data_IF_687387022603
#
_entry.id   IF_687387022603
#
_cell.length_a   1.000
_cell.length_b   1.000
_cell.length_c   1.000
_cell.angle_alpha   90.00
_cell.angle_beta   90.00
_cell.angle_gamma   90.00
#
_symmetry.space_group_name_H-M   'P 1'
#
loop_
_entity.id
_entity.type
_entity.pdbx_description
1 polymer ?
#
# COMPACT_ATOMS: atom_id res chain seq x y z
N UNK A 1 18.59 -1.23 7.80
CA UNK A 1 17.70 -0.61 8.40
C UNK A 1 16.21 -1.51 7.87
N UNK A 2 15.10 -1.49 8.51
CA UNK A 2 14.07 -1.80 8.46
C UNK A 2 13.21 -1.19 7.43
N UNK A 3 12.54 -1.35 6.37
CA UNK A 3 11.60 -0.32 5.34
C UNK A 3 10.19 -0.11 6.37
N UNK A 4 9.98 1.04 6.43
CA UNK A 4 7.92 1.34 7.11
C UNK A 4 7.46 1.29 6.19
N UNK A 5 6.50 0.66 6.08
CA UNK A 5 5.52 0.60 5.48
C UNK A 5 4.03 0.26 5.81
N UNK A 6 3.13 1.36 5.41
CA UNK A 6 1.96 1.51 5.30
C UNK A 6 1.10 0.54 5.01
N UNK A 7 0.25 -0.37 6.15
CA UNK A 7 -0.92 -1.19 4.93
C UNK A 7 -2.29 -0.73 5.20
N UNK A 8 -2.87 -0.80 4.26
CA UNK A 8 -4.44 0.23 3.34
C UNK A 8 -4.82 -1.29 3.48
N UNK A 9 -6.11 -1.59 4.73
CA UNK A 9 -6.96 -3.14 4.30
C UNK A 9 -8.32 -2.37 3.96
N UNK A 10 -8.57 -2.83 2.59
CA UNK A 10 -10.20 -2.38 2.08
C UNK A 10 -11.34 -2.99 2.63
N UNK A 11 -11.13 -3.85 3.92
CA UNK A 11 -12.31 -3.81 4.30
C UNK A 11 -12.26 -3.50 5.94
N UNK A 12 -13.47 -3.39 6.52
CA UNK A 12 -13.85 -3.06 7.99
C UNK A 12 -14.58 -4.00 9.05
N UNK A 13 -14.50 -5.14 8.28
CA UNK A 13 -14.80 -5.93 8.80
C UNK A 13 -14.07 -6.59 10.22
N UNK A 14 -14.59 -7.05 11.26
CA UNK A 14 -14.14 -7.33 12.44
C UNK A 14 -13.01 -8.91 11.35
N UNK A 15 -13.29 -9.75 11.51
CA UNK A 15 -12.99 -10.69 10.69
C UNK A 15 -12.62 -11.04 9.43
N UNK A 16 -11.70 -9.70 9.12
CA UNK A 16 -11.76 -9.78 7.55
C UNK A 16 -10.48 -10.59 7.06
N UNK A 17 -10.86 -11.29 6.26
CA UNK A 17 -9.74 -12.31 5.24
C UNK A 17 -8.33 -11.66 5.08
N UNK A 18 -8.94 -10.32 4.52
CA UNK A 18 -7.76 -9.26 3.79
C UNK A 18 -6.50 -8.48 4.82
N UNK A 19 -7.36 -8.16 6.54
CA UNK A 19 -6.75 -7.90 7.36
C UNK A 19 -5.65 -9.30 8.03
N UNK A 20 -6.33 -10.38 8.06
CA UNK A 20 -5.38 -11.94 8.05
C UNK A 20 -4.65 -12.35 6.97
N UNK A 21 -4.58 -11.89 5.52
CA UNK A 21 -3.69 -11.52 4.75
C UNK A 21 -2.59 -10.73 5.17
N UNK A 22 -2.70 -9.41 5.18
CA UNK A 22 -2.07 -8.38 5.44
C UNK A 22 -0.82 -8.82 6.82
N UNK A 23 -1.85 -8.97 7.86
CA UNK A 23 -1.05 -9.70 8.89
C UNK A 23 0.49 -10.41 8.93
N UNK A 24 -0.03 -11.57 7.59
CA UNK A 24 0.55 -12.72 7.71
C UNK A 24 2.00 -12.19 6.57
N UNK A 25 1.74 -11.02 5.76
CA UNK A 25 2.71 -10.75 5.31
C UNK A 25 3.50 -9.99 6.07
N UNK A 26 3.13 -8.98 7.11
CA UNK A 26 3.97 -8.47 7.77
C UNK A 26 4.72 -10.02 8.92
N UNK A 27 4.19 -10.89 9.39
CA UNK A 27 4.24 -11.44 10.03
C UNK A 27 5.75 -12.70 9.76
N UNK A 28 6.14 -12.70 8.00
CA UNK A 28 6.16 -13.63 7.25
C UNK A 28 7.98 -12.86 7.00
N UNK A 29 8.47 -11.76 7.70
CA UNK A 29 9.59 -11.20 7.34
C UNK A 29 10.42 -11.19 8.76
N UNK A 30 11.84 -11.51 8.41
CA UNK A 30 12.80 -11.23 8.78
C UNK A 30 13.31 -9.57 8.84
N UNK A 31 12.34 -9.30 10.18
CA UNK A 31 12.92 -7.58 10.43
C UNK A 31 13.06 -6.52 9.66
N UNK A 32 13.01 -6.94 8.54
CA UNK A 32 13.05 -5.83 7.02
C UNK A 32 12.27 -4.77 6.52
N UNK A 33 11.40 -5.16 7.15
CA UNK A 33 9.77 -4.28 7.10
C UNK A 33 8.92 -4.33 8.23
N UNK A 34 8.90 -2.26 8.40
CA UNK A 34 8.28 -2.50 9.93
C UNK A 34 6.97 -2.24 9.31
N UNK A 35 6.23 -2.85 9.35
CA UNK A 35 4.70 -2.84 8.80
C UNK A 35 3.38 -2.30 9.89
N UNK A 36 2.69 -1.15 9.46
CA UNK A 36 1.92 -0.67 10.61
C UNK A 36 0.57 -0.70 9.33
N UNK A 37 -0.77 -1.33 10.59
CA UNK A 37 -1.66 -1.02 10.09
C UNK A 37 -2.41 0.12 10.13
N UNK A 38 -2.96 1.20 8.76
CA UNK A 38 -3.60 2.22 8.87
C UNK A 38 -4.89 2.43 8.86
N UNK A 39 -5.30 2.95 10.07
CA UNK A 39 -7.25 3.51 10.43
C UNK A 39 -7.56 4.01 8.63
N UNK A 40 -8.58 3.29 8.15
CA UNK A 40 -9.24 4.50 7.50
C UNK A 40 -10.71 4.56 7.63
N UNK A 41 -11.46 3.70 8.52
CA UNK A 41 -12.93 3.53 8.38
C UNK A 41 -13.66 4.82 9.25
N UNK A 42 -12.52 5.59 9.68
CA UNK A 42 -12.94 7.02 10.65
C UNK A 42 -13.12 7.53 9.58
N UNK A 43 -12.46 8.26 8.47
CA UNK A 43 -12.12 8.93 7.80
C UNK A 43 -13.64 9.51 6.85
N UNK A 44 -13.83 11.12 6.96
CA UNK A 44 -14.80 11.35 6.34
C UNK A 44 -15.42 10.89 4.77
N UNK A 45 -15.80 10.77 4.34
CA UNK A 45 -15.92 10.86 2.90
C UNK A 45 -15.11 12.05 2.31
N UNK A 46 -14.22 11.76 1.12
CA UNK A 46 -13.59 12.96 0.22
C UNK A 46 -14.60 14.24 0.18
N UNK A 47 -14.48 15.53 0.69
CA UNK A 47 -14.67 16.63 -0.13
C UNK A 47 -13.65 17.73 -0.42
N UNK A 48 -14.02 17.91 -1.46
CA UNK A 48 -12.79 19.00 -1.65
C UNK A 48 -12.82 20.03 -1.16
N UNK A 49 -14.05 20.59 -0.61
CA UNK A 49 -14.55 21.75 0.42
C UNK A 49 -13.36 21.93 1.37
N UNK A 50 -12.59 20.49 1.99
CA UNK A 50 -12.14 20.30 3.06
C UNK A 50 -10.36 20.81 3.26
N UNK A 51 -10.42 20.91 1.40
CA UNK A 51 -8.77 21.21 1.21
C UNK A 51 -8.43 22.86 1.36
N UNK A 52 -9.84 23.32 1.27
CA UNK A 52 -9.19 24.88 1.61
C UNK A 52 -9.88 25.22 3.00
N UNK A 53 -9.31 24.69 4.13
CA UNK A 53 -10.08 24.76 5.49
C UNK A 53 -8.75 25.10 6.04
N UNK A 54 -8.59 26.31 7.08
CA UNK A 54 -7.57 26.12 8.01
C UNK A 54 -7.36 25.19 9.02
N UNK A 55 -8.79 24.34 9.37
CA UNK A 55 -8.43 23.30 9.99
C UNK A 55 -8.65 21.90 9.63
N UNK A 56 -8.21 21.36 8.45
CA UNK A 56 -8.61 20.31 7.86
C UNK A 56 -9.23 18.86 8.58
N UNK A 57 -10.25 18.26 8.70
CA UNK A 57 -10.68 17.09 9.54
C UNK A 57 -9.53 16.47 10.20
N UNK A 58 -9.08 15.80 11.34
CA UNK A 58 -8.20 15.45 11.90
C UNK A 58 -8.14 14.22 11.67
N UNK A 59 -8.58 13.15 11.00
CA UNK A 59 -8.62 12.02 10.31
C UNK A 59 -7.66 11.96 8.74
N UNK A 60 -8.35 12.86 8.28
CA UNK A 60 -7.41 13.24 7.07
C UNK A 60 -6.09 13.91 7.50
N UNK A 61 -5.88 14.66 7.76
CA UNK A 61 -3.94 15.17 9.04
C UNK A 61 -3.37 13.76 8.98
N UNK A 62 -3.99 12.59 10.35
CA UNK A 62 -3.55 11.88 11.08
C UNK A 62 -3.03 10.49 9.14
N UNK A 63 -3.68 10.25 8.59
CA UNK A 63 -3.92 9.54 7.41
C UNK A 63 -3.00 10.12 6.35
N UNK A 64 -2.79 11.25 6.39
CA UNK A 64 -1.94 11.43 5.13
C UNK A 64 -0.18 11.48 5.75
N UNK A 65 0.10 12.41 7.22
CA UNK A 65 1.07 12.10 7.81
C UNK A 65 1.32 10.49 8.15
N UNK A 66 0.65 9.78 7.94
CA UNK A 66 1.23 8.04 8.26
C UNK A 66 1.52 7.38 7.17
N UNK A 67 0.57 7.71 6.06
CA UNK A 67 1.18 7.19 4.20
C UNK A 67 2.82 8.45 4.28
N UNK A 68 2.65 9.31 4.69
CA UNK A 68 3.76 9.78 4.11
C UNK A 68 4.62 9.58 4.86
N UNK A 69 4.95 9.81 6.00
CA UNK A 69 6.05 8.87 6.50
C UNK A 69 6.67 7.45 6.06
N UNK A 70 5.81 6.75 5.77
CA UNK A 70 5.98 5.38 5.44
C UNK A 70 7.57 5.45 3.97
N UNK A 71 7.85 4.29 3.69
CA UNK A 71 9.03 4.25 3.01
C UNK A 71 8.23 3.42 1.63
N UNK A 72 7.35 2.45 1.94
CA UNK A 72 6.26 2.22 0.99
C UNK A 72 4.59 1.76 1.59
N UNK A 73 4.00 1.30 0.55
CA UNK A 73 2.75 0.71 0.97
C UNK A 73 1.79 -0.33 0.40
N UNK A 74 1.56 -0.88 0.97
CA UNK A 74 0.55 -2.28 0.85
C UNK A 74 -0.63 -2.73 0.88
N UNK A 75 -1.38 -2.09 -0.37
CA UNK A 75 -2.71 -2.29 -0.25
C UNK A 75 -2.96 -3.78 -0.65
N UNK A 76 -4.79 -4.24 0.73
CA UNK A 76 -4.39 -5.54 1.16
C UNK A 76 -6.21 -5.70 0.76
N UNK A 77 -6.99 -5.83 -0.26
CA UNK A 77 -8.53 -5.70 -0.27
C UNK A 77 -8.94 -6.49 -0.76
N UNK A 78 -10.71 -6.67 -0.59
CA UNK A 78 -11.54 -7.74 -1.07
C UNK A 78 -11.97 -6.76 -2.29
N UNK A 79 -13.00 -7.69 -3.07
CA UNK A 79 -13.58 -6.66 -4.10
C UNK A 79 -15.14 -6.78 -3.92
N UNK A 80 -15.55 -5.68 -4.16
CA UNK A 80 -17.10 -5.77 -3.89
C UNK A 80 -17.56 -4.61 -5.39
N UNK A 81 -18.55 -5.77 -5.21
CA UNK A 81 -19.25 -5.50 -6.63
C UNK A 81 -18.28 -4.91 -8.75
N UNK A 82 -17.45 -6.26 -8.32
CA UNK A 82 -16.29 -5.81 -9.30
C UNK A 82 -15.23 -4.53 -9.27
N UNK A 83 -15.44 -4.04 -8.26
CA UNK A 83 -14.38 -2.93 -8.03
C UNK A 83 -13.53 -2.89 -6.02
N UNK A 84 -12.94 -1.64 -6.60
CA UNK A 84 -12.71 -0.82 -5.16
C UNK A 84 -13.57 -0.90 -3.87
N UNK A 85 -13.77 -1.30 -2.92
CA UNK A 85 -14.67 -1.32 -1.75
C UNK A 85 -14.28 0.36 -1.54
N UNK A 86 -15.75 0.96 -1.41
CA UNK A 86 -15.83 2.57 -1.36
C UNK A 86 -14.70 3.19 -0.13
N UNK A 87 -14.93 2.26 1.16
CA UNK A 87 -13.73 2.97 2.26
C UNK A 87 -12.31 2.83 1.62
N UNK A 88 -11.95 2.05 0.93
CA UNK A 88 -10.69 2.03 0.54
C UNK A 88 -10.10 2.94 -1.19
N UNK A 89 -11.32 3.37 -1.82
CA UNK A 89 -11.27 4.44 -2.78
C UNK A 89 -10.99 5.69 -2.21
N UNK A 90 -12.08 6.03 -0.95
CA UNK A 90 -12.02 6.97 -0.03
C UNK A 90 -10.76 7.46 0.23
N UNK A 91 -10.51 6.40 0.99
CA UNK A 91 -8.98 7.01 1.43
C UNK A 91 -7.56 7.10 0.60
N UNK A 92 -7.71 6.54 -0.81
CA UNK A 92 -6.85 6.66 -1.91
C UNK A 92 -6.95 8.25 -2.30
N UNK A 93 -8.12 8.78 -2.32
CA UNK A 93 -8.80 10.21 -2.49
C UNK A 93 -8.27 11.20 -1.82
N UNK A 94 -8.45 10.89 -0.12
CA UNK A 94 -8.29 11.57 0.61
C UNK A 94 -6.59 11.90 0.44
N UNK A 95 -5.73 10.79 0.32
CA UNK A 95 -4.27 10.66 0.50
C UNK A 95 -3.93 11.55 -1.15
N UNK A 96 -4.71 11.64 -1.80
CA UNK A 96 -4.53 12.42 -3.59
C UNK A 96 -4.58 14.11 -3.13
N UNK A 97 -4.79 14.17 -1.78
CA UNK A 97 -4.72 16.16 -2.16
C UNK A 97 -4.40 16.19 -0.96
N UNK A 98 -4.15 17.90 -0.56
CA UNK A 98 -4.49 18.67 -2.04
C UNK A 98 -3.82 18.46 -3.09
N UNK A 99 -4.07 19.59 -4.24
CA UNK A 99 -3.84 18.95 -5.39
C UNK A 99 -2.02 19.76 -5.07
N UNK A 100 -1.28 18.90 -5.65
CA UNK A 100 0.25 18.86 -5.62
C UNK A 100 1.06 18.73 -4.36
N UNK A 101 0.09 18.22 -3.64
CA UNK A 101 0.44 17.74 -2.25
C UNK A 101 0.14 16.35 -1.89
N UNK A 102 0.18 15.12 -2.72
CA UNK A 102 0.02 14.03 -2.98
C UNK A 102 1.00 13.18 -2.62
N UNK A 103 0.04 12.56 -0.82
CA UNK A 103 1.16 11.79 -0.14
C UNK A 103 1.35 10.55 -0.92
N UNK A 104 0.87 10.26 -2.10
CA UNK A 104 1.46 8.99 -3.05
C UNK A 104 2.52 9.02 -3.95
N UNK A 105 2.90 10.48 -4.30
CA UNK A 105 3.74 10.38 -5.53
C UNK A 105 4.96 9.97 -5.06
N UNK A 106 5.30 8.78 -6.19
CA UNK A 106 6.62 7.91 -5.97
C UNK A 106 6.59 7.00 -4.71
N UNK A 107 5.57 6.79 -4.47
CA UNK A 107 5.52 5.76 -2.71
C UNK A 107 5.53 4.46 -3.29
N UNK A 108 6.30 3.34 -3.76
CA UNK A 108 6.83 1.97 -3.96
C UNK A 108 5.48 1.82 -3.26
N UNK A 109 4.40 0.67 -4.14
CA UNK A 109 3.17 -0.22 -3.74
C UNK A 109 3.61 -1.48 -4.37
N UNK A 110 2.54 -2.36 -3.22
CA UNK A 110 1.93 -3.58 -3.77
C UNK A 110 0.87 -3.83 -3.39
N UNK A 111 0.11 -4.46 -4.12
CA UNK A 111 -1.50 -4.80 -4.12
C UNK A 111 -1.94 -6.03 -4.13
N UNK A 112 -2.66 -6.59 -2.58
CA UNK A 112 -2.93 -8.26 -2.69
C UNK A 112 -4.27 -8.36 -2.57
N UNK A 113 -5.18 -9.06 -3.55
CA UNK A 113 -6.38 -8.89 -3.16
C UNK A 113 -7.10 -10.76 -2.73
N UNK A 114 -7.78 -10.75 -2.13
CA UNK A 114 -8.43 -11.94 -1.46
C UNK A 114 -9.66 -11.83 -1.41
N UNK A 115 -10.28 -13.18 -1.42
CA UNK A 115 -11.76 -13.29 -1.91
C UNK A 115 -11.97 -14.82 -1.62
N UNK A 116 -12.99 -15.32 -1.05
CA UNK A 116 -13.99 -16.72 -0.91
C UNK A 116 -14.00 -17.34 -2.40
N UNK A 117 -14.19 -16.11 -3.40
CA UNK A 117 -14.46 -16.45 -4.46
C UNK A 117 -12.94 -16.66 -5.89
N UNK A 118 -13.33 -17.77 -6.65
CA UNK A 118 -11.98 -18.32 -7.48
C UNK A 118 -11.17 -16.90 -8.07
N UNK A 119 -11.75 -15.83 -8.90
CA UNK A 119 -11.45 -15.19 -8.80
C UNK A 119 -10.59 -14.19 -8.04
N UNK A 120 -10.13 -14.18 -6.80
CA UNK A 120 -9.47 -13.63 -6.19
C UNK A 120 -9.43 -12.11 -5.92
N UNK A 121 -10.43 -11.41 -6.41
CA UNK A 121 -10.15 -10.22 -6.07
C UNK A 121 -9.54 -9.46 -7.71
N UNK A 122 -9.58 -9.92 -8.90
CA UNK A 122 -8.96 -9.21 -9.92
C UNK A 122 -9.61 -7.90 -10.60
N UNK A 123 -10.66 -7.28 -10.15
CA UNK A 123 -11.59 -6.13 -10.62
C UNK A 123 -11.14 -5.07 -9.31
N UNK A 124 -11.08 -5.24 -8.08
CA UNK A 124 -10.19 -4.15 -7.29
C UNK A 124 -8.83 -4.27 -7.70
N UNK A 125 -8.15 -5.27 -7.59
CA UNK A 125 -6.74 -5.15 -7.95
C UNK A 125 -6.32 -4.06 -8.74
N UNK A 126 -7.05 -4.33 -9.96
CA UNK A 126 -6.96 -3.64 -11.54
C UNK A 126 -7.61 -2.24 -11.43
N UNK A 127 -8.33 -2.15 -10.66
CA UNK A 127 -8.60 -0.47 -10.09
C UNK A 127 -7.49 -0.12 -9.19
N UNK A 128 -7.19 -0.76 -8.35
CA UNK A 128 -5.75 0.23 -7.53
C UNK A 128 -5.02 0.04 -8.44
N UNK A 129 -4.71 -0.51 -8.91
CA UNK A 129 -3.27 -0.23 -10.32
C UNK A 129 -3.85 0.73 -11.12
N UNK A 130 -4.46 0.98 -11.18
CA UNK A 130 -5.01 2.14 -12.70
C UNK A 130 -5.06 3.34 -11.23
N UNK A 131 -5.38 3.47 -10.46
CA UNK A 131 -5.31 4.57 -9.48
C UNK A 131 -3.90 5.42 -8.81
N UNK A 132 -3.41 3.98 -8.67
CA UNK A 132 -1.29 3.63 -8.91
C UNK A 132 -1.03 4.85 -9.93
N UNK A 133 -1.31 4.32 -11.10
CA UNK A 133 -0.60 4.69 -12.32
C UNK A 133 -1.22 6.41 -12.39
N UNK A 134 -1.97 6.95 -12.28
CA UNK A 134 -2.63 8.64 -12.45
C UNK A 134 -1.83 9.13 -10.72
N UNK A 135 -1.83 8.68 -9.53
CA UNK A 135 -1.16 8.73 -8.58
C UNK A 135 0.47 8.87 -8.84
N UNK A 136 1.15 8.37 -9.96
CA UNK A 136 2.69 7.90 -10.26
C UNK A 136 3.35 7.68 -9.24
N UNK A 137 2.74 6.29 -8.58
CA UNK A 137 3.30 5.07 -7.50
C UNK A 137 3.63 3.99 -8.75
N UNK A 138 5.00 4.11 -7.92
CA UNK A 138 5.66 2.59 -8.79
C UNK A 138 5.16 1.59 -8.13
N UNK A 139 4.32 0.88 -8.64
CA UNK A 139 3.00 -0.23 -8.51
C UNK A 139 4.14 -1.61 -8.76
N UNK A 140 4.36 -2.49 -7.73
CA UNK A 140 4.98 -4.02 -7.81
C UNK A 140 4.45 -4.97 -8.97
N UNK A 141 5.19 -5.38 -10.16
CA UNK A 141 4.23 -6.35 -11.00
C UNK A 141 4.13 -7.30 -10.77
N UNK A 142 5.31 -8.31 -10.47
CA UNK A 142 5.55 -9.35 -9.68
C UNK A 142 5.59 -10.18 -8.32
N UNK A 143 5.21 -10.97 -7.96
CA UNK A 143 4.13 -11.51 -8.35
C UNK A 143 2.81 -11.21 -8.15
N UNK A 144 1.79 -11.54 -9.04
CA UNK A 144 0.48 -11.07 -8.98
C UNK A 144 -0.28 -11.78 -8.07
N UNK A 145 -0.72 -10.77 -7.00
CA UNK A 145 -1.65 -11.65 -5.96
C UNK A 145 -3.11 -11.71 -5.66
N UNK A 146 -3.89 -12.51 -6.73
CA UNK A 146 -5.17 -12.87 -6.89
C UNK A 146 -5.58 -14.05 -5.84
N UNK A 147 -6.01 -13.73 -4.97
CA UNK A 147 -5.93 -14.93 -4.01
C UNK A 147 -7.27 -15.24 -3.27
N UNK A 148 -7.55 -16.16 -4.76
CA UNK A 148 -8.81 -17.18 -4.27
C UNK A 148 -9.12 -18.11 -3.55
N UNK A 149 -10.29 -18.51 -3.54
CA UNK A 149 -10.79 -19.72 -2.23
C UNK A 149 -10.10 -19.25 -1.27
N UNK A 150 -9.68 -18.20 -0.90
CA UNK A 150 -9.19 -17.92 0.52
C UNK A 150 -10.47 -17.74 1.71
N UNK A 151 -10.59 -18.45 2.61
CA UNK A 151 -11.74 -19.00 3.70
C UNK A 151 -10.59 -18.62 5.55
N UNK A 152 -11.34 -18.50 6.21
CA UNK A 152 -11.15 -18.77 7.59
C UNK A 152 -10.25 -19.42 8.09
N UNK A 153 -10.86 -20.77 6.98
CA UNK A 153 -10.25 -22.38 7.06
C UNK A 153 -8.52 -22.36 7.05
N UNK A 154 -8.15 -21.21 5.98
CA UNK A 154 -6.69 -20.98 5.51
C UNK A 154 -5.75 -20.79 6.58
N UNK A 155 -6.52 -20.12 7.71
CA UNK A 155 -5.72 -19.28 8.92
C UNK A 155 -5.56 -20.16 10.68
N UNK A 156 -4.17 -20.35 10.91
CA UNK A 156 -4.53 -20.60 12.39
C UNK A 156 -5.24 -19.86 13.75
N UNK A 157 -5.32 -20.85 14.99
CA UNK A 157 -6.00 -19.82 15.72
C UNK A 157 -5.82 -18.19 16.09
N UNK A 158 -4.07 -18.07 16.01
CA UNK A 158 -3.71 -16.60 15.96
C UNK A 158 -4.12 -15.66 14.48
N UNK A 159 -4.67 -16.28 13.61
CA UNK A 159 -4.97 -15.49 12.37
C UNK A 159 -3.98 -15.71 11.57
N UNK A 160 -2.96 -16.63 11.20
CA UNK A 160 -1.69 -16.10 10.58
C UNK A 160 -1.87 -17.47 9.39
N UNK A 161 -1.50 -17.54 8.57
CA UNK A 161 -2.03 -18.53 6.98
C UNK A 161 -0.82 -19.23 8.18
N UNK A 162 -1.92 -20.55 7.64
CA UNK A 162 -1.42 -22.21 7.67
C UNK A 162 -0.42 -22.58 6.42
N UNK A 163 0.47 -23.66 6.90
CA UNK A 163 1.57 -23.64 5.57
C UNK A 163 0.61 -24.62 4.51
N UNK A 164 1.45 -24.19 3.19
CA UNK A 164 0.69 -24.61 2.35
C UNK A 164 0.82 -24.03 1.05
N UNK A 165 0.43 -23.72 -0.12
CA UNK A 165 0.83 -22.78 -1.22
C UNK A 165 0.32 -21.87 -1.44
N UNK A 166 -0.65 -21.11 -0.19
CA UNK A 166 -1.49 -19.93 -0.49
C UNK A 166 -0.22 -19.42 0.51
N UNK A 167 0.60 -19.64 1.56
CA UNK A 167 1.73 -18.61 2.38
C UNK A 167 2.87 -19.05 1.45
N UNK A 168 3.21 -20.29 0.93
CA UNK A 168 4.25 -20.05 -0.23
C UNK A 168 4.12 -18.63 -0.88
N UNK A 169 3.07 -18.16 -1.78
CA UNK A 169 2.81 -17.63 -2.50
C UNK A 169 3.35 -15.80 -1.82
N UNK A 170 2.17 -15.53 -0.72
CA UNK A 170 2.25 -14.65 0.02
C UNK A 170 3.90 -14.40 0.76
N UNK A 171 4.62 -15.91 0.72
CA UNK A 171 6.21 -15.40 1.31
C UNK A 171 7.03 -15.07 0.29
N UNK A 172 6.55 -15.57 -1.07
CA UNK A 172 7.34 -14.73 -2.28
C UNK A 172 6.56 -13.59 -2.27
N UNK A 173 5.51 -13.00 -1.83
CA UNK A 173 5.15 -11.42 -2.42
C UNK A 173 6.18 -10.41 -1.19
N UNK A 174 5.83 -10.62 0.18
CA UNK A 174 6.73 -10.35 0.89
C UNK A 174 7.73 -10.19 0.72
N UNK A 175 8.74 -10.94 0.25
CA UNK A 175 10.18 -10.77 0.01
C UNK A 175 10.17 -9.72 -1.51
N UNK A 176 9.63 -10.55 -2.72
CA UNK A 176 9.46 -9.51 -3.69
C UNK A 176 9.44 -7.95 -3.74
N UNK A 177 7.81 -7.69 -2.79
CA UNK A 177 7.74 -6.45 -1.92
C UNK A 177 8.63 -5.74 -1.45
N UNK A 178 9.40 -6.57 -0.63
CA UNK A 178 10.62 -5.64 0.06
C UNK A 178 12.09 -5.17 -1.01
N UNK A 179 12.17 -6.37 -1.93
CA UNK A 179 13.28 -5.84 -3.34
C UNK A 179 12.54 -4.51 -3.95
N UNK A 180 11.51 -4.71 -4.21
CA UNK A 180 10.70 -3.71 -5.00
C UNK A 180 11.26 -2.00 -4.24
N UNK A 181 10.82 -2.12 -2.85
CA UNK A 181 11.34 -1.18 -2.16
C UNK A 181 12.42 -0.20 -2.18
N UNK A 182 13.25 -1.74 -1.77
CA UNK A 182 15.17 -1.62 -2.11
C UNK A 182 15.02 -0.67 -2.98
N UNK A 183 14.95 -1.40 -4.06
CA UNK A 183 14.92 -1.03 -5.35
C UNK A 183 15.14 0.34 -5.98
N UNK A 184 13.69 0.69 -5.54
CA UNK A 184 13.26 2.71 -5.89
C UNK A 184 13.94 3.44 -4.97
N UNK A 185 14.05 3.03 -3.62
CA UNK A 185 14.59 3.94 -2.38
C UNK A 185 16.15 4.26 -3.19
N UNK A 186 17.11 3.01 -3.38
CA UNK A 186 18.40 2.98 -3.95
C UNK A 186 18.54 3.91 -5.28
N UNK A 187 17.71 3.80 -6.15
CA UNK A 187 17.51 4.10 -7.51
C UNK A 187 17.59 5.69 -7.23
N UNK A 188 16.19 6.35 -6.04
CA UNK A 188 16.45 7.43 -5.76
C UNK A 188 18.10 8.36 -4.99
N UNK A 189 18.13 7.27 -4.51
CA UNK A 189 19.49 8.22 -3.72
C UNK A 189 20.29 7.98 -4.45
N UNK A 190 20.51 7.46 -5.61
CA UNK A 190 21.95 7.43 -6.83
C UNK A 190 21.58 8.62 -7.49
N UNK A 191 19.91 9.01 -8.01
CA UNK A 191 20.15 10.31 -9.04
C UNK A 191 19.66 11.67 -8.35
N UNK A 192 19.95 11.33 -6.79
CA UNK A 192 19.82 12.52 -6.32
C UNK A 192 21.69 12.77 -5.64
N UNK A 193 22.10 12.05 -5.76
CA UNK A 193 23.54 12.09 -5.72
C UNK A 193 24.15 12.67 -7.00
N UNK A 194 23.95 12.68 -7.93
CA UNK A 194 24.30 12.62 -9.38
C UNK A 194 23.75 13.64 -9.33
N UNK A 195 22.66 14.54 -9.63
CA UNK A 195 22.29 15.64 -9.35
C UNK A 195 22.79 16.68 -8.47
N UNK A 196 23.52 16.42 -7.50
CA UNK A 196 24.35 17.45 -6.49
C UNK A 196 25.48 17.75 -7.13
N UNK A 197 26.29 16.20 -7.61
CA UNK A 197 27.49 16.55 -8.04
C UNK A 197 27.32 16.99 -9.76
N UNK A 198 26.32 17.11 -10.03
CA UNK A 198 26.26 17.81 -11.61
C UNK A 198 26.00 19.32 -11.55
N UNK A 199 25.16 19.80 -10.13
CA UNK A 199 25.06 21.17 -9.25
C UNK A 199 26.81 21.71 -8.81
N UNK A 200 27.49 21.06 -8.32
CA UNK A 200 28.77 21.60 -7.86
C UNK A 200 29.46 21.76 -9.13
N UNK A 201 29.47 20.65 -9.90
CA UNK A 201 30.68 21.01 -11.26
C UNK A 201 29.66 22.37 -12.28
N UNK A 202 28.67 22.69 -12.47
CA UNK A 202 28.21 23.57 -12.72
C UNK A 202 28.52 25.40 -12.36
N UNK A 203 29.26 25.08 -10.64
CA UNK A 203 29.06 26.36 -9.84
C UNK A 203 30.39 26.21 -10.00
N UNK A 204 31.46 25.28 -10.29
CA UNK A 204 32.96 25.83 -10.33
C UNK A 204 33.48 25.91 -11.84
N UNK A 205 32.59 26.13 -12.44
CA UNK A 205 33.03 26.58 -13.97
C UNK A 205 31.95 27.59 -14.53
N UNK A 206 31.56 28.85 -13.34
CA UNK A 206 30.77 29.71 -13.50
C UNK A 206 31.54 31.10 -12.85
#
# INVERSE_FOLDING_TARGET
MAYKIAIIVGSLREGSINRKVARSICGLRDDNLDCSMIEIGDLPLYNQDYDALPEQPPPYVRFREQIGSADGVLFCSPEYNRGIPGVLKNAIDVGSRPYGKSVWDKKPAAIVTASPGSIGGFGSNHQIRQACVFLNMPVMQQPEAYLGHVTDDGFDGGGCLKEGPLKELVTKLAHAFHDWVDMIHRSRQLLAEDSAHAAERSREHA
#
